data_IF_383626624445
#
_entry.id   IF_383626624445
#
_cell.length_a   1.000
_cell.length_b   1.000
_cell.length_c   1.000
_cell.angle_alpha   90.00
_cell.angle_beta   90.00
_cell.angle_gamma   90.00
#
_symmetry.space_group_name_H-M   'P 1'
#
loop_
_entity.id
_entity.type
_entity.pdbx_description
1 polymer ?
#
# COMPACT_ATOMS: atom_id res chain seq x y z
N UNK A 1 -6.65 5.79 -22.43
CA UNK A 1 -5.10 6.49 -21.55
C UNK A 1 -5.00 6.29 -20.36
N UNK A 2 -3.67 5.70 -20.78
CA UNK A 2 -2.92 5.25 -19.14
C UNK A 2 -2.21 6.62 -18.92
N UNK A 3 -3.14 6.76 -17.05
CA UNK A 3 -2.52 8.14 -16.48
C UNK A 3 -1.68 6.90 -15.37
N UNK A 4 -0.26 6.53 -16.03
CA UNK A 4 1.31 6.11 -15.16
C UNK A 4 1.19 7.59 -14.95
N UNK A 5 1.21 8.08 -13.33
CA UNK A 5 1.59 8.75 -13.01
C UNK A 5 2.50 8.27 -12.04
N UNK A 6 3.46 7.63 -12.03
CA UNK A 6 4.69 7.38 -11.67
C UNK A 6 5.39 8.38 -11.85
N UNK A 7 5.62 10.04 -11.67
CA UNK A 7 6.54 11.00 -11.48
C UNK A 7 6.96 10.86 -9.66
N UNK A 8 7.69 10.36 -9.72
CA UNK A 8 9.10 10.74 -8.48
C UNK A 8 10.00 11.82 -8.86
N UNK A 9 9.13 13.02 -8.82
CA UNK A 9 10.10 14.13 -8.53
C UNK A 9 10.41 14.40 -7.33
N UNK A 10 11.57 14.08 -7.32
CA UNK A 10 12.23 14.32 -5.69
C UNK A 10 12.98 15.74 -5.97
N UNK A 11 12.12 16.88 -6.29
CA UNK A 11 12.51 18.48 -5.95
C UNK A 11 13.30 18.60 -4.55
N UNK A 12 13.91 17.95 -4.74
CA UNK A 12 15.22 19.34 -3.28
C UNK A 12 15.25 20.88 -3.45
N UNK A 13 14.52 21.09 -2.98
CA UNK A 13 14.39 23.12 -2.88
C UNK A 13 14.79 23.09 -1.51
N UNK A 14 15.93 23.21 -1.05
CA UNK A 14 16.74 24.50 0.06
C UNK A 14 16.11 25.69 -0.32
N UNK A 15 15.14 26.01 0.46
CA UNK A 15 14.56 27.58 1.08
C UNK A 15 15.00 27.33 2.25
N UNK A 16 15.04 28.38 3.12
CA UNK A 16 15.51 29.13 4.23
C UNK A 16 14.15 29.17 4.76
N UNK A 17 13.65 28.86 6.30
CA UNK A 17 13.03 29.24 7.00
C UNK A 17 12.16 30.49 7.00
N UNK A 18 11.14 30.85 6.73
CA UNK A 18 10.18 31.98 7.14
C UNK A 18 9.24 31.70 7.99
N UNK A 19 8.79 31.73 9.08
CA UNK A 19 8.28 31.38 10.40
C UNK A 19 7.08 32.96 10.25
N UNK A 20 5.59 32.15 9.27
CA UNK A 20 4.45 32.41 9.32
C UNK A 20 3.59 31.59 10.58
N UNK A 21 2.98 32.44 11.64
CA UNK A 21 1.76 31.90 12.61
C UNK A 21 0.83 31.10 11.82
N UNK A 22 0.73 29.98 11.67
CA UNK A 22 -0.67 29.44 11.87
C UNK A 22 -0.57 28.06 11.92
N UNK A 23 -1.43 27.54 12.22
CA UNK A 23 -1.49 25.94 12.70
C UNK A 23 -0.78 24.85 12.08
N UNK A 24 0.72 25.17 11.97
CA UNK A 24 1.23 24.33 11.05
C UNK A 24 1.91 23.20 12.01
N UNK A 25 0.88 22.30 11.45
CA UNK A 25 1.58 20.85 12.25
C UNK A 25 3.02 20.53 10.91
N UNK A 26 3.97 20.68 12.47
CA UNK A 26 5.45 20.22 12.50
C UNK A 26 5.60 18.88 11.44
N UNK A 27 6.67 19.83 10.27
CA UNK A 27 6.90 19.19 9.21
C UNK A 27 8.34 18.58 9.34
N UNK A 28 8.70 17.40 8.81
CA UNK A 28 9.57 16.79 9.39
C UNK A 28 10.85 15.98 8.31
N UNK A 29 12.13 16.69 7.49
CA UNK A 29 12.53 16.76 6.79
C UNK A 29 13.79 16.42 6.92
N UNK A 30 14.21 14.80 6.82
CA UNK A 30 15.82 14.39 6.65
C UNK A 30 16.57 13.53 5.90
N UNK A 31 17.76 14.02 5.31
CA UNK A 31 18.22 13.65 4.04
C UNK A 31 18.97 11.73 4.84
N UNK A 32 19.30 11.64 5.98
CA UNK A 32 20.01 10.78 6.85
C UNK A 32 19.33 10.40 8.37
N UNK A 33 19.02 9.30 8.86
CA UNK A 33 18.51 8.90 9.94
C UNK A 33 16.57 9.05 9.99
N UNK A 34 16.39 8.18 11.00
CA UNK A 34 15.11 7.73 10.58
C UNK A 34 14.46 9.02 11.65
N UNK A 35 13.03 8.87 11.31
CA UNK A 35 12.01 9.62 12.30
C UNK A 35 11.05 8.79 13.04
N UNK A 36 11.17 9.39 14.07
CA UNK A 36 10.17 9.04 14.80
C UNK A 36 9.44 9.57 15.30
N UNK A 37 7.86 9.27 15.13
CA UNK A 37 6.63 10.51 15.99
C UNK A 37 5.98 9.64 17.61
N UNK A 38 6.27 10.26 18.68
CA UNK A 38 5.69 9.65 19.75
C UNK A 38 3.96 9.35 19.47
N UNK A 39 3.71 8.29 20.31
CA UNK A 39 2.09 8.23 20.62
C UNK A 39 1.75 9.53 20.80
N UNK A 40 0.27 9.52 20.33
CA UNK A 40 -0.98 10.94 20.08
C UNK A 40 -0.14 12.09 19.96
N UNK A 41 0.29 12.13 18.95
CA UNK A 41 1.46 13.13 18.04
C UNK A 41 0.50 13.71 17.25
N UNK A 42 0.48 14.76 16.20
CA UNK A 42 0.02 15.41 15.36
C UNK A 42 1.31 16.08 14.68
N UNK A 43 1.47 15.54 13.88
CA UNK A 43 2.42 16.46 13.09
C UNK A 43 2.13 16.43 11.25
N UNK A 44 2.98 17.11 10.82
CA UNK A 44 2.46 17.53 9.06
C UNK A 44 3.40 16.26 8.29
N UNK A 45 4.05 17.02 7.54
CA UNK A 45 5.03 15.88 6.39
C UNK A 45 5.87 15.32 6.86
N UNK A 46 5.87 14.00 6.65
CA UNK A 46 7.16 13.24 7.34
C UNK A 46 8.02 12.82 6.05
N UNK A 47 9.31 13.32 5.98
CA UNK A 47 10.29 12.39 4.74
C UNK A 47 11.69 12.55 5.02
N UNK A 48 11.97 11.26 4.51
CA UNK A 48 13.54 10.74 4.34
C UNK A 48 13.86 10.32 3.26
N UNK A 49 15.31 10.42 2.98
CA UNK A 49 16.22 9.42 1.86
C UNK A 49 16.45 8.46 2.61
N UNK A 50 17.43 8.25 3.50
CA UNK A 50 17.80 7.45 3.99
C UNK A 50 17.77 7.29 5.52
N UNK A 51 16.42 6.40 6.08
CA UNK A 51 16.04 6.32 7.41
C UNK A 51 14.43 5.34 6.94
N UNK A 52 13.98 4.94 7.97
CA UNK A 52 12.78 4.74 8.18
C UNK A 52 12.21 5.55 8.90
N UNK A 53 10.60 5.59 8.58
CA UNK A 53 10.05 6.08 9.58
C UNK A 53 8.73 5.59 10.44
N UNK A 54 8.46 5.68 11.52
CA UNK A 54 7.58 5.08 12.74
C UNK A 54 6.63 5.96 13.29
N UNK A 55 5.36 5.89 13.05
CA UNK A 55 4.31 7.05 13.49
C UNK A 55 3.28 5.78 14.77
N UNK A 56 3.80 6.63 15.72
CA UNK A 56 3.12 6.03 17.03
C UNK A 56 1.53 6.08 16.88
N UNK A 57 1.50 5.16 18.11
CA UNK A 57 -0.08 4.76 18.14
C UNK A 57 -1.29 6.06 18.69
N UNK A 58 -2.18 6.21 17.96
CA UNK A 58 -3.54 7.18 17.73
C UNK A 58 -2.57 8.61 17.39
N UNK A 59 -1.80 8.77 16.79
CA UNK A 59 -1.02 9.91 16.09
C UNK A 59 -1.68 10.26 14.71
N UNK A 60 -1.68 11.66 14.64
CA UNK A 60 -2.09 12.10 12.92
C UNK A 60 -1.08 12.76 12.14
N UNK A 61 -0.77 12.07 11.03
CA UNK A 61 0.09 13.12 10.31
C UNK A 61 -0.56 13.43 9.08
N UNK A 62 0.24 14.11 7.94
CA UNK A 62 -0.42 14.73 6.52
C UNK A 62 0.28 13.64 5.75
N UNK A 63 0.85 13.39 5.78
CA UNK A 63 1.81 12.20 4.84
C UNK A 63 3.48 11.52 4.93
N UNK A 64 3.71 10.08 4.57
CA UNK A 64 5.32 9.78 5.45
C UNK A 64 5.39 9.36 4.38
N UNK A 65 7.07 10.02 3.85
CA UNK A 65 7.30 9.29 2.92
C UNK A 65 9.05 9.14 2.57
N UNK A 66 9.33 7.72 1.66
CA UNK A 66 11.01 7.68 2.42
C UNK A 66 11.32 7.46 0.97
N UNK A 67 12.95 7.15 0.55
CA UNK A 67 13.09 6.68 -0.43
C UNK A 67 13.47 4.98 -0.09
N UNK A 68 14.84 5.00 1.07
CA UNK A 68 15.44 4.06 1.73
C UNK A 68 15.32 3.95 2.75
N UNK A 69 13.90 3.53 3.24
CA UNK A 69 13.43 2.83 4.54
C UNK A 69 12.10 2.30 4.75
N UNK A 70 11.48 1.89 5.47
CA UNK A 70 9.87 1.13 5.85
C UNK A 70 9.54 2.45 6.20
N UNK A 71 7.79 2.51 6.59
CA UNK A 71 7.23 3.18 7.42
C UNK A 71 6.50 2.39 7.92
N UNK A 72 6.75 2.48 9.23
CA UNK A 72 5.77 1.40 10.34
C UNK A 72 4.51 2.26 10.99
N UNK A 73 3.26 2.47 11.00
CA UNK A 73 2.09 2.95 11.16
C UNK A 73 1.74 2.15 12.68
N UNK A 74 2.03 2.26 13.46
CA UNK A 74 1.24 1.95 14.72
C UNK A 74 -0.38 1.98 14.80
N UNK A 75 -0.66 1.78 16.08
CA UNK A 75 -2.37 1.14 15.59
C UNK A 75 -3.15 2.50 16.31
N UNK A 76 -4.43 2.63 15.73
CA UNK A 76 -4.77 3.95 15.32
C UNK A 76 -4.60 5.37 15.00
N UNK A 77 -4.08 5.45 14.04
CA UNK A 77 -3.44 6.81 13.68
C UNK A 77 -4.37 6.83 12.35
N UNK A 78 -3.88 8.26 12.05
CA UNK A 78 -4.76 8.81 11.09
C UNK A 78 -3.26 9.38 10.01
N UNK A 79 -3.30 9.08 8.61
CA UNK A 79 -2.55 9.82 8.06
C UNK A 79 -3.31 9.82 6.44
N UNK A 80 -2.83 10.80 5.35
CA UNK A 80 -3.47 10.50 4.10
C UNK A 80 -3.09 9.82 3.12
N UNK A 81 -1.60 9.78 2.91
CA UNK A 81 -0.99 8.83 2.23
C UNK A 81 0.78 8.32 3.15
N UNK A 82 0.95 7.33 2.47
CA UNK A 82 2.18 6.23 2.63
C UNK A 82 3.20 6.15 1.23
N UNK A 83 4.26 6.27 1.17
CA UNK A 83 5.04 6.26 0.14
C UNK A 83 6.18 5.87 0.09
N UNK A 84 6.82 4.48 -0.35
CA UNK A 84 8.16 4.06 -0.55
C UNK A 84 8.75 3.98 -1.36
N UNK A 85 10.35 4.30 -1.57
CA UNK A 85 10.55 3.66 -3.04
C UNK A 85 11.26 1.88 -2.57
N UNK A 86 12.14 1.89 -1.31
CA UNK A 86 13.02 0.84 -1.43
C UNK A 86 12.59 0.79 0.43
N UNK A 87 11.71 -0.33 0.65
CA UNK A 87 11.10 -0.81 2.06
C UNK A 87 9.58 -1.14 1.77
N UNK A 88 9.49 -1.77 3.04
CA UNK A 88 8.25 -2.41 3.35
C UNK A 88 7.29 -1.35 3.79
N UNK A 89 5.69 -1.22 3.89
CA UNK A 89 4.89 -0.04 4.61
C UNK A 89 4.21 -1.20 5.94
N UNK A 90 3.73 -0.65 6.25
CA UNK A 90 3.24 -2.04 7.56
C UNK A 90 2.29 -0.98 8.19
N UNK A 91 1.04 -1.21 8.12
CA UNK A 91 -0.11 -0.61 8.91
C UNK A 91 -0.85 -1.17 9.63
N UNK A 92 -0.94 -0.85 11.17
CA UNK A 92 -0.93 -2.01 12.18
C UNK A 92 -2.69 -1.66 12.57
N UNK A 93 -3.35 -1.85 12.94
CA UNK A 93 -4.65 -2.04 13.55
C UNK A 93 -5.03 -0.99 13.73
N UNK A 94 -6.52 -0.86 12.91
CA UNK A 94 -7.31 0.00 13.06
C UNK A 94 -7.30 1.24 12.66
N UNK A 95 -6.10 1.89 11.71
CA UNK A 95 -5.53 3.13 10.97
C UNK A 95 -6.56 3.40 10.02
N UNK A 96 -6.60 4.67 9.67
CA UNK A 96 -7.06 5.23 8.50
C UNK A 96 -6.15 5.95 7.87
N UNK A 97 -5.81 5.59 6.42
CA UNK A 97 -5.34 5.84 5.74
C UNK A 97 -6.53 6.78 4.35
N UNK A 98 -6.27 8.52 4.49
CA UNK A 98 -7.59 8.73 3.54
C UNK A 98 -7.30 8.83 2.62
N UNK A 99 -6.03 8.45 1.55
CA UNK A 99 -5.69 8.24 -0.04
C UNK A 99 -5.54 6.91 -0.53
N UNK A 100 -3.45 7.35 -0.22
CA UNK A 100 -3.42 5.97 -1.28
C UNK A 100 -1.86 5.32 -0.01
N UNK A 101 -1.51 4.16 -0.14
CA UNK A 101 -0.61 3.31 0.03
C UNK A 101 0.37 2.98 -0.97
N UNK A 102 1.90 3.05 -1.35
CA UNK A 102 2.81 2.68 -2.51
C UNK A 102 3.91 2.43 -2.31
N UNK A 103 4.28 1.41 -2.69
CA UNK A 103 5.64 1.02 -2.33
C UNK A 103 6.25 0.41 -3.66
N UNK A 104 7.45 0.48 -4.31
CA UNK A 104 7.74 0.53 -5.56
C UNK A 104 8.85 -0.95 -5.28
N UNK A 105 9.55 -0.99 -4.61
CA UNK A 105 10.60 -2.14 -3.91
C UNK A 105 10.12 -2.53 -2.29
N UNK A 106 9.06 -3.26 -2.28
CA UNK A 106 8.89 -3.38 -0.73
C UNK A 106 7.46 -4.14 -0.39
N UNK A 107 6.83 -4.80 0.39
CA UNK A 107 6.21 -5.42 0.66
C UNK A 107 4.65 -4.52 1.13
N UNK A 108 3.53 -4.59 1.39
CA UNK A 108 2.30 -3.05 1.66
C UNK A 108 1.64 -5.02 2.98
N UNK A 109 1.65 -4.36 3.78
CA UNK A 109 0.51 -5.23 5.22
C UNK A 109 -0.16 -4.11 5.50
N UNK A 110 -1.40 -4.26 5.89
CA UNK A 110 -2.45 -3.90 6.12
C UNK A 110 -3.29 -4.57 6.92
N UNK A 111 -3.14 -4.46 8.23
CA UNK A 111 -3.58 -5.07 9.66
C UNK A 111 -5.15 -4.52 10.02
N UNK A 112 -5.55 -5.43 10.72
CA UNK A 112 -7.44 -5.54 11.00
C UNK A 112 -7.87 -4.74 11.33
N UNK A 113 -8.90 -4.10 10.78
CA UNK A 113 -9.74 -2.67 10.85
C UNK A 113 -8.96 -1.51 9.96
N UNK A 114 -8.23 -1.59 9.81
CA UNK A 114 -7.46 -0.64 8.58
C UNK A 114 -8.40 -0.54 7.62
N UNK A 115 -8.62 0.91 7.18
CA UNK A 115 -9.40 1.67 6.29
C UNK A 115 -8.41 2.83 5.07
N UNK A 116 -8.24 2.38 4.38
CA UNK A 116 -7.68 3.00 3.14
C UNK A 116 -8.41 3.50 1.95
N UNK A 117 -9.04 4.76 1.91
CA UNK A 117 -9.60 5.31 0.73
C UNK A 117 -9.57 5.10 -0.20
N UNK A 118 -8.34 5.00 -1.08
CA UNK A 118 -7.51 4.75 -1.98
C UNK A 118 -7.60 3.95 -2.21
N UNK A 119 -6.10 4.08 -3.26
CA UNK A 119 -5.40 2.88 -3.85
C UNK A 119 -4.22 2.20 -3.15
N UNK A 120 -3.74 1.17 -3.25
CA UNK A 120 -3.26 0.13 -2.59
C UNK A 120 -2.30 -0.20 -3.53
N UNK A 121 -1.04 0.61 -3.91
CA UNK A 121 -0.50 -0.32 -5.11
C UNK A 121 1.62 -0.61 -4.70
N UNK A 122 1.25 -1.32 -5.23
CA UNK A 122 3.39 -1.54 -5.31
C UNK A 122 3.38 -2.19 -6.81
N UNK A 123 5.13 -2.13 -7.10
CA UNK A 123 5.82 -2.38 -8.32
C UNK A 123 6.18 -3.93 -7.83
N UNK A 124 6.96 -4.38 -6.84
CA UNK A 124 7.78 -5.42 -6.69
C UNK A 124 7.39 -5.81 -5.00
N UNK A 125 7.42 -6.60 -4.33
CA UNK A 125 7.02 -7.15 -3.53
C UNK A 125 5.49 -7.40 -2.89
N UNK A 126 4.76 -8.08 -1.55
CA UNK A 126 3.87 -8.63 -1.57
C UNK A 126 3.00 -7.59 -0.90
N UNK A 127 1.34 -7.44 -1.66
CA UNK A 127 0.48 -6.70 -0.56
C UNK A 127 -0.19 -7.80 -0.24
N UNK A 128 -0.62 -7.35 1.39
CA UNK A 128 -1.11 -8.32 1.97
C UNK A 128 -2.72 -7.49 2.68
N UNK A 129 -3.60 -7.81 2.73
CA UNK A 129 -4.45 -7.60 3.88
C UNK A 129 -5.03 -8.54 4.76
N UNK A 130 -5.47 -7.87 5.85
CA UNK A 130 -5.83 -8.86 6.83
C UNK A 130 -6.85 -7.95 7.66
N UNK A 131 -8.21 -8.75 7.18
CA UNK A 131 -9.59 -7.83 7.42
C UNK A 131 -9.23 -6.57 7.48
N UNK A 132 -8.68 -6.01 6.48
CA UNK A 132 -8.75 -4.84 5.76
C UNK A 132 -9.72 -4.18 4.89
N UNK A 133 -10.00 -3.16 4.93
CA UNK A 133 -10.59 -2.25 3.78
C UNK A 133 -10.40 -1.59 3.11
N UNK A 134 -9.92 -1.38 1.93
CA UNK A 134 -10.03 -0.22 1.16
C UNK A 134 -10.42 0.04 0.13
N UNK A 135 -10.88 1.16 -0.15
CA UNK A 135 -12.10 1.94 -0.61
C UNK A 135 -11.59 1.99 -2.49
N UNK A 136 -10.66 2.12 -2.47
CA UNK A 136 -9.74 2.10 -4.04
C UNK A 136 -9.60 0.60 -4.88
N UNK A 137 -8.96 0.48 -5.23
CA UNK A 137 -8.06 -1.05 -5.99
C UNK A 137 -7.12 -1.23 -5.24
N UNK A 138 -6.45 -2.55 -5.63
CA UNK A 138 -5.24 -2.97 -5.36
C UNK A 138 -4.29 -3.24 -6.57
N UNK A 139 -3.45 -2.64 -6.73
CA UNK A 139 -2.39 -2.64 -7.97
C UNK A 139 -0.75 -3.43 -8.03
N UNK A 140 -0.44 -4.37 -8.84
CA UNK A 140 0.64 -4.31 -8.89
C UNK A 140 1.38 -4.95 -9.79
N UNK A 141 2.45 -4.95 -10.31
CA UNK A 141 3.40 -5.06 -11.76
C UNK A 141 3.80 -6.66 -11.62
N UNK A 142 4.68 -7.15 -10.51
CA UNK A 142 5.44 -8.24 -10.42
C UNK A 142 5.20 -9.10 -9.07
N UNK A 143 4.50 -8.41 -7.82
CA UNK A 143 4.34 -8.86 -6.66
C UNK A 143 2.55 -9.96 -6.54
N UNK A 144 2.84 -10.86 -5.02
CA UNK A 144 1.77 -11.68 -4.97
C UNK A 144 0.75 -10.74 -3.97
N UNK A 145 -0.27 -10.78 -4.31
CA UNK A 145 -1.60 -10.00 -3.86
C UNK A 145 -2.60 -10.85 -3.09
N UNK A 146 -2.37 -10.54 -1.54
CA UNK A 146 -3.07 -11.76 -0.40
C UNK A 146 -4.40 -11.01 -0.17
N UNK A 147 -5.71 -11.02 -0.43
CA UNK A 147 -6.63 -10.19 -0.07
C UNK A 147 -7.44 -11.58 1.50
N UNK A 148 -6.74 -11.37 2.28
CA UNK A 148 -6.89 -12.12 3.34
C UNK A 148 -8.43 -12.40 4.17
N UNK A 149 -9.05 -12.75 5.33
CA UNK A 149 -10.27 -13.50 5.52
C UNK A 149 -10.84 -11.91 5.61
N UNK A 150 -12.45 -12.17 5.43
CA UNK A 150 -12.73 -10.62 5.74
C UNK A 150 -12.65 -9.88 5.21
N UNK A 151 -11.29 -9.05 4.37
CA UNK A 151 -11.01 -8.10 3.63
C UNK A 151 -11.92 -7.78 2.79
N UNK A 152 -12.04 -6.28 2.67
CA UNK A 152 -12.64 -5.81 1.46
C UNK A 152 -12.04 -4.68 0.55
N UNK A 153 -12.53 -5.27 -0.78
CA UNK A 153 -11.72 -3.91 -1.90
C UNK A 153 -12.95 -3.62 -2.61
N UNK A 154 -13.17 -2.46 -2.67
CA UNK A 154 -14.22 -2.20 -3.66
C UNK A 154 -13.79 -2.06 -5.37
N UNK A 155 -12.77 -0.91 -5.29
CA UNK A 155 -12.26 -0.85 -6.94
C UNK A 155 -11.75 -1.88 -7.46
N UNK A 156 -11.85 -3.22 -7.55
CA UNK A 156 -11.27 -4.27 -7.96
C UNK A 156 -9.42 -4.26 -7.55
N UNK A 157 -9.05 -5.13 -8.53
CA UNK A 157 -7.81 -5.49 -8.60
C UNK A 157 -7.05 -6.13 -9.80
N UNK A 158 -5.66 -4.85 -10.27
CA UNK A 158 -5.03 -5.29 -11.46
C UNK A 158 -3.29 -5.72 -10.91
N UNK A 159 -3.41 -6.52 -11.98
CA UNK A 159 -1.74 -6.53 -12.50
C UNK A 159 -1.06 -6.60 -13.60
N UNK A 160 -0.38 -5.67 -14.01
CA UNK A 160 -0.04 -5.21 -15.08
C UNK A 160 0.90 -5.82 -15.90
N UNK A 161 0.89 -5.88 -16.65
CA UNK A 161 2.24 -6.52 -17.60
C UNK A 161 3.22 -6.23 -17.51
N UNK A 162 4.38 -7.26 -17.72
CA UNK A 162 5.89 -7.02 -17.48
C UNK A 162 6.32 -6.38 -18.95
N UNK A 163 7.02 -5.43 -18.52
CA UNK A 163 7.53 -4.42 -19.20
C UNK A 163 9.36 -4.99 -19.64
N UNK A 164 9.62 -5.99 -18.45
CA UNK A 164 10.95 -6.54 -18.77
C UNK A 164 11.21 -6.51 -20.18
N UNK A 165 12.39 -6.05 -20.80
CA UNK A 165 12.97 -6.47 -22.00
C UNK A 165 13.38 -7.70 -21.69
N UNK A 166 14.08 -7.97 -20.80
CA UNK A 166 14.75 -9.57 -20.33
C UNK A 166 13.46 -10.38 -19.61
N UNK A 167 13.32 -11.23 -20.31
CA UNK A 167 12.25 -12.38 -19.71
C UNK A 167 12.59 -13.08 -18.55
N UNK A 168 13.78 -12.05 -17.89
CA UNK A 168 14.04 -13.13 -16.71
C UNK A 168 13.28 -13.65 -15.02
N UNK A 169 12.08 -12.88 -15.02
CA UNK A 169 11.47 -13.27 -14.00
C UNK A 169 10.19 -14.86 -14.47
N UNK A 170 10.25 -15.69 -14.62
CA UNK A 170 9.56 -16.90 -14.89
C UNK A 170 8.51 -17.19 -14.22
N UNK A 171 8.48 -16.61 -12.62
CA UNK A 171 7.50 -16.84 -11.38
C UNK A 171 6.23 -16.31 -11.72
N UNK A 172 4.99 -16.31 -11.87
CA UNK A 172 3.54 -16.06 -11.87
C UNK A 172 3.38 -15.17 -10.79
N UNK A 173 2.93 -14.28 -10.74
CA UNK A 173 2.54 -13.65 -9.11
C UNK A 173 1.23 -14.50 -8.36
N UNK A 174 1.37 -14.81 -7.55
CA UNK A 174 0.02 -15.51 -6.81
C UNK A 174 -0.95 -14.36 -6.35
N UNK A 175 -2.16 -15.01 -6.64
CA UNK A 175 -3.17 -13.75 -6.04
C UNK A 175 -4.26 -14.99 -5.40
N UNK A 176 -4.38 -14.48 -4.32
CA UNK A 176 -5.43 -15.53 -3.11
C UNK A 176 -6.95 -14.31 -3.02
N UNK A 177 -7.91 -14.79 -2.93
CA UNK A 177 -9.05 -14.08 -2.28
C UNK A 177 -9.17 -15.28 -1.40
N UNK A 178 -9.28 -14.81 0.02
CA UNK A 178 -9.31 -15.82 1.38
C UNK A 178 -11.03 -16.00 1.77
N UNK A 179 -11.15 -16.71 2.75
CA UNK A 179 -12.84 -17.07 3.01
C UNK A 179 -13.06 -15.03 3.45
N UNK A 180 -14.50 -15.30 2.92
CA UNK A 180 -15.41 -14.02 3.27
C UNK A 180 -14.72 -12.60 2.82
N UNK A 181 -14.00 -12.95 1.79
CA UNK A 181 -13.39 -11.18 1.31
C UNK A 181 -14.10 -11.33 0.17
N UNK A 182 -14.07 -9.72 -0.12
CA UNK A 182 -15.03 -9.29 -0.97
C UNK A 182 -14.09 -8.29 -2.33
N UNK A 183 -14.04 -8.32 -3.43
CA UNK A 183 -12.93 -7.53 -4.42
C UNK A 183 -14.11 -7.31 -5.10
N UNK A 184 -14.88 -6.17 -5.00
CA UNK A 184 -16.50 -5.63 -5.60
C UNK A 184 -16.06 -5.04 -7.62
N UNK A 185 -14.76 -4.85 -7.81
CA UNK A 185 -14.56 -4.52 -8.94
C UNK A 185 -13.77 -5.17 -9.46
N UNK A 186 -13.71 -5.27 -10.91
CA UNK A 186 -12.79 -5.98 -11.73
C UNK A 186 -11.71 -6.49 -11.59
N UNK A 187 -11.10 -7.92 -11.42
CA UNK A 187 -10.10 -8.08 -11.29
C UNK A 187 -9.28 -8.44 -13.21
N UNK A 188 -8.95 -7.62 -13.49
CA UNK A 188 -7.75 -7.58 -14.53
C UNK A 188 -6.29 -7.91 -14.16
N UNK A 189 -6.28 -9.34 -15.20
CA UNK A 189 -4.82 -9.63 -15.35
C UNK A 189 -4.07 -9.11 -16.84
N UNK A 190 -2.96 -8.93 -16.63
CA UNK A 190 -2.31 -8.54 -18.22
C UNK A 190 -0.89 -9.07 -18.27
N UNK A 191 -1.11 -10.25 -17.50
CA UNK A 191 0.25 -10.88 -17.52
C UNK A 191 -0.85 -12.36 -16.83
N UNK A 192 0.32 -13.79 -17.02
CA UNK A 192 -0.13 -14.63 -16.30
C UNK A 192 0.21 -14.63 -14.44
N UNK A 193 -1.14 -15.11 -13.91
CA UNK A 193 -1.12 -15.21 -12.61
C UNK A 193 -1.48 -16.76 -12.11
N UNK A 194 -1.13 -17.35 -10.51
CA UNK A 194 -1.51 -18.11 -10.13
C UNK A 194 -2.99 -17.37 -9.09
N UNK A 195 -4.54 -17.32 -10.01
CA UNK A 195 -5.75 -16.94 -8.96
C UNK A 195 -6.02 -18.15 -8.57
N UNK A 196 -6.50 -17.65 -7.32
CA UNK A 196 -6.61 -18.89 -6.17
C UNK A 196 -7.68 -17.76 -5.44
N UNK A 197 -9.23 -18.62 -5.41
CA UNK A 197 -10.63 -18.02 -4.62
C UNK A 197 -11.01 -18.84 -4.15
N UNK A 198 -11.00 -18.43 -2.59
CA UNK A 198 -12.08 -19.04 -1.73
C UNK A 198 -13.67 -19.34 -2.26
N UNK A 199 -14.30 -20.56 -1.76
CA UNK A 199 -15.51 -20.72 -2.07
C UNK A 199 -16.24 -20.02 -1.58
N UNK A 200 -16.05 -18.99 -0.30
CA UNK A 200 -16.77 -18.12 0.57
C UNK A 200 -16.93 -16.89 0.06
N UNK A 201 -15.40 -16.52 -0.87
CA UNK A 201 -15.16 -15.32 -1.49
C UNK A 201 -16.22 -14.70 -2.08
N UNK A 202 -16.63 -13.22 -2.27
CA UNK A 202 -17.56 -12.86 -3.35
C UNK A 202 -16.14 -12.12 -4.62
N UNK A 203 -16.16 -11.74 -5.66
CA UNK A 203 -15.24 -10.99 -6.45
C UNK A 203 -16.37 -10.96 -7.65
N UNK A 204 -15.72 -9.87 -8.15
CA UNK A 204 -16.32 -9.29 -9.60
C UNK A 204 -15.66 -10.14 -10.93
N UNK A 205 -16.31 -9.52 -11.67
CA UNK A 205 -15.50 -9.91 -13.08
C UNK A 205 -14.10 -10.37 -13.07
N UNK A 206 -13.91 -11.47 -13.34
CA UNK A 206 -12.28 -11.62 -13.57
C UNK A 206 -11.86 -11.80 -15.56
N UNK A 207 -10.58 -11.24 -15.51
CA UNK A 207 -10.57 -10.65 -17.13
C UNK A 207 -8.77 -11.35 -16.70
N UNK A 208 -8.29 -12.14 -17.79
CA UNK A 208 -6.99 -12.69 -18.32
C UNK A 208 -6.60 -13.83 -16.77
N UNK A 209 -7.51 -13.94 -16.85
CA UNK A 209 -7.36 -15.46 -15.46
C UNK A 209 -8.20 -16.40 -15.32
N UNK A 210 -7.90 -17.66 -14.87
CA UNK A 210 -8.57 -18.60 -14.56
C UNK A 210 -9.05 -19.07 -13.06
N UNK A 211 -9.71 -18.16 -12.03
CA UNK A 211 -9.99 -18.63 -10.88
C UNK A 211 -10.02 -20.03 -10.41
N UNK A 212 -8.52 -20.97 -9.53
CA UNK A 212 -8.90 -21.85 -8.70
C UNK A 212 -9.47 -21.82 -7.65
N UNK A 213 -10.72 -22.36 -7.57
CA UNK A 213 -11.73 -22.49 -6.21
C UNK A 213 -10.91 -23.08 -4.77
N UNK A 214 -10.65 -22.69 -3.63
CA UNK A 214 -10.52 -23.32 -2.58
C UNK A 214 -11.06 -23.69 -1.44
N UNK A 215 -11.05 -24.41 -0.37
CA UNK A 215 -11.76 -24.46 0.53
C UNK A 215 -11.04 -24.68 1.67
N UNK A 216 -11.83 -23.76 2.88
CA UNK A 216 -10.89 -23.97 4.04
C UNK A 216 -9.88 -22.50 3.85
N UNK A 217 -8.78 -21.88 4.78
CA UNK A 217 -8.21 -20.73 5.15
C UNK A 217 -7.21 -20.98 4.45
N UNK A 218 -6.76 -21.58 3.23
CA UNK A 218 -5.61 -21.19 2.19
C UNK A 218 -5.60 -22.06 0.97
N UNK A 219 -5.51 -21.84 0.03
CA UNK A 219 -5.21 -22.70 -1.29
C UNK A 219 -4.08 -23.78 -1.06
#
# INVERSE_FOLDING_TARGET
MIRTSLCLLLAFGLAGSAFAAGNDDLDIDKVNGSIHVPDNSTVGKLSTVNGGIRIGANSHATSADTVNGGIDLDNGATIDSLETVNGGIRVGENNKVAKTVEAVNGSITLHSGTEVGGHVSNVNGAIKLEAAHVGGGLETSSGDIVVGANSRVEGGLRVNADHSWFHMSSRKPRIVIGPHATVAGTLEFKRDVELYVSDSATIGKVEGANPQKFNGDQP
#
